data_IF_543152417515
#
_entry.id   IF_543152417515
#
_cell.length_a   1.000
_cell.length_b   1.000
_cell.length_c   1.000
_cell.angle_alpha   90.00
_cell.angle_beta   90.00
_cell.angle_gamma   90.00
#
_symmetry.space_group_name_H-M   'P 1'
#
loop_
_entity.id
_entity.type
_entity.pdbx_description
1 polymer ?
#
# COMPACT_ATOMS: atom_id res chain seq x y z
N UNK A 1 10.41 -19.73 4.79
CA UNK A 1 8.84 -19.37 4.57
C UNK A 1 8.95 -17.41 4.20
N UNK A 2 8.91 -17.35 2.79
CA UNK A 2 9.27 -16.03 2.73
C UNK A 2 8.08 -14.91 3.09
N UNK A 3 8.71 -13.99 3.48
CA UNK A 3 8.01 -12.79 3.67
C UNK A 3 8.19 -11.63 2.97
N UNK A 4 7.06 -10.98 2.21
CA UNK A 4 7.15 -9.99 1.50
C UNK A 4 6.35 -8.48 1.85
N UNK A 5 7.28 -7.46 1.58
CA UNK A 5 6.64 -5.94 2.15
C UNK A 5 6.04 -5.48 0.81
N UNK A 6 4.74 -5.17 0.38
CA UNK A 6 4.07 -4.41 -0.15
C UNK A 6 4.38 -2.99 -0.25
N UNK A 7 4.70 -2.09 -0.97
CA UNK A 7 4.25 -0.67 -0.96
C UNK A 7 3.11 -0.24 -1.68
N UNK A 8 2.44 0.49 -0.99
CA UNK A 8 0.63 0.70 -1.52
C UNK A 8 0.47 2.19 -1.08
N UNK A 9 0.32 2.63 -2.41
CA UNK A 9 -0.47 4.46 -2.20
C UNK A 9 -1.75 4.44 -2.34
N UNK A 10 -2.12 5.29 -1.30
CA UNK A 10 -3.87 6.04 -1.47
C UNK A 10 -4.09 7.71 -1.70
N UNK A 11 -4.71 7.69 -1.81
CA UNK A 11 -5.21 9.35 -2.28
C UNK A 11 -5.27 10.01 -0.88
N UNK A 12 -5.60 8.85 -0.54
CA UNK A 12 -6.03 9.90 1.42
C UNK A 12 -5.78 8.94 2.36
N UNK A 13 -5.77 9.22 3.73
CA UNK A 13 -5.81 8.60 5.59
C UNK A 13 -7.13 6.97 5.00
N UNK A 14 -8.31 8.14 4.87
CA UNK A 14 -9.99 7.30 5.12
C UNK A 14 -9.86 6.47 4.61
N UNK A 15 -9.15 6.52 2.79
CA UNK A 15 -8.82 5.58 1.66
C UNK A 15 -7.98 4.39 2.21
N UNK A 16 -7.45 4.33 2.79
CA UNK A 16 -5.85 3.52 3.39
C UNK A 16 -6.54 2.98 4.54
N UNK A 17 -7.20 3.59 5.36
CA UNK A 17 -7.48 2.93 6.37
C UNK A 17 -8.91 1.74 5.84
N UNK A 18 -9.59 2.16 5.01
CA UNK A 18 -10.71 1.12 4.64
C UNK A 18 -10.45 -0.27 3.52
N UNK A 19 -9.39 0.04 3.12
CA UNK A 19 -8.84 -0.61 2.44
C UNK A 19 -7.74 -1.96 3.00
N UNK A 20 -7.17 -0.95 4.28
CA UNK A 20 -6.39 -1.69 5.42
C UNK A 20 -7.13 -2.87 5.90
N UNK A 21 -8.29 -1.88 6.43
CA UNK A 21 -9.37 -2.84 7.30
C UNK A 21 -9.88 -4.16 6.71
N UNK A 22 -10.14 -3.87 5.32
CA UNK A 22 -10.70 -5.18 4.08
C UNK A 22 -9.25 -5.99 4.42
N UNK A 23 -7.93 -5.71 3.87
CA UNK A 23 -6.93 -6.63 3.87
C UNK A 23 -6.72 -7.36 5.45
N UNK A 24 -7.27 -7.03 6.57
CA UNK A 24 -6.92 -7.36 7.84
C UNK A 24 -7.94 -8.52 8.34
N UNK A 25 -9.24 -8.07 7.58
CA UNK A 25 -10.54 -9.17 7.60
C UNK A 25 -10.21 -10.36 6.50
N UNK A 26 -9.56 -10.57 5.37
CA UNK A 26 -9.48 -11.39 4.34
C UNK A 26 -7.91 -12.05 5.04
N UNK A 27 -7.34 -11.52 6.56
CA UNK A 27 -6.12 -12.47 6.55
C UNK A 27 -5.31 -12.35 5.72
N UNK A 28 -5.23 -11.01 4.78
CA UNK A 28 -4.20 -10.72 3.49
C UNK A 28 -3.10 -10.22 4.16
N UNK A 29 -2.76 -9.79 5.17
CA UNK A 29 -1.73 -8.53 5.73
C UNK A 29 -1.58 -9.27 7.24
N UNK A 30 -0.41 -9.17 7.25
CA UNK A 30 -0.17 -9.24 9.37
C UNK A 30 0.20 -7.78 9.96
N UNK A 31 1.03 -6.72 9.27
CA UNK A 31 0.79 -5.51 9.92
C UNK A 31 0.41 -4.33 8.93
N UNK A 32 0.59 -3.11 9.02
CA UNK A 32 0.96 -1.81 7.84
C UNK A 32 1.15 -1.09 8.92
N UNK A 33 2.48 0.20 8.17
CA UNK A 33 2.72 0.95 8.70
C UNK A 33 1.97 2.36 7.56
N UNK A 34 1.69 3.31 8.06
CA UNK A 34 0.86 4.49 7.30
C UNK A 34 1.57 5.79 7.48
N UNK A 35 2.00 6.45 6.52
CA UNK A 35 2.85 7.36 6.70
C UNK A 35 2.55 8.51 5.41
N UNK A 36 2.46 9.70 5.91
CA UNK A 36 2.00 10.62 4.76
C UNK A 36 3.05 11.20 4.23
N UNK A 37 3.06 11.19 2.73
CA UNK A 37 4.22 10.96 1.69
C UNK A 37 3.67 12.11 0.38
N UNK A 38 4.44 12.65 0.00
CA UNK A 38 4.50 13.62 -1.45
C UNK A 38 4.51 12.77 -2.66
N UNK A 39 3.28 12.28 -3.56
CA UNK A 39 3.73 11.60 -5.17
C UNK A 39 4.47 12.70 -5.92
N UNK A 40 5.29 12.42 -6.73
CA UNK A 40 5.61 12.94 -7.79
C UNK A 40 5.61 12.23 -8.76
N UNK A 41 5.04 12.22 -10.13
CA UNK A 41 5.03 11.79 -11.15
C UNK A 41 4.72 12.32 -12.55
N UNK A 42 4.70 11.70 -13.43
CA UNK A 42 4.42 11.85 -14.82
C UNK A 42 3.04 11.65 -15.40
N UNK A 43 2.11 12.29 -15.90
CA UNK A 43 0.78 12.15 -16.16
C UNK A 43 0.45 13.19 -17.25
N UNK A 44 0.15 12.56 -18.76
CA UNK A 44 -0.70 13.62 -19.63
C UNK A 44 0.64 14.52 -19.85
N UNK A 45 1.81 13.88 -20.01
CA UNK A 45 2.81 14.85 -20.76
C UNK A 45 3.55 16.04 -19.79
N UNK A 46 3.20 16.27 -18.34
CA UNK A 46 3.16 17.03 -16.92
C UNK A 46 3.89 16.48 -15.98
N UNK A 47 4.36 16.97 -15.20
CA UNK A 47 5.11 16.54 -13.98
C UNK A 47 3.74 17.11 -12.80
N UNK A 48 3.11 15.88 -12.04
CA UNK A 48 2.31 16.50 -11.49
C UNK A 48 2.53 15.75 -9.99
N UNK A 49 1.95 16.54 -8.94
CA UNK A 49 2.45 16.74 -7.22
C UNK A 49 0.96 15.87 -6.80
N UNK A 50 1.28 14.97 -6.33
CA UNK A 50 0.03 14.72 -5.25
C UNK A 50 0.51 14.68 -3.45
N UNK A 51 -0.58 15.16 -2.71
CA UNK A 51 -0.28 14.72 -1.66
C UNK A 51 -1.65 13.49 -1.32
N UNK A 52 -0.41 12.92 -0.38
CA UNK A 52 -1.20 11.21 -0.75
C UNK A 52 -0.48 10.22 0.69
N UNK A 53 -0.91 8.78 1.28
CA UNK A 53 -0.51 8.24 2.50
C UNK A 53 0.10 7.18 1.36
N UNK A 54 0.89 6.43 2.16
CA UNK A 54 1.40 5.49 2.01
C UNK A 54 1.47 4.03 2.76
N UNK A 55 1.19 3.13 2.70
CA UNK A 55 1.27 2.11 3.53
C UNK A 55 2.40 0.82 3.23
N UNK A 56 3.51 0.80 4.26
CA UNK A 56 3.96 -0.87 3.98
C UNK A 56 3.69 -1.48 4.44
N UNK A 57 3.02 -3.07 3.81
CA UNK A 57 2.53 -3.76 4.31
C UNK A 57 3.07 -5.49 4.63
N UNK A 58 2.95 -5.75 5.61
CA UNK A 58 4.11 -7.28 5.52
C UNK A 58 2.83 -8.30 5.57
N UNK A 59 3.35 -9.16 4.54
CA UNK A 59 2.32 -10.55 4.28
C UNK A 59 3.08 -11.55 4.25
N UNK A 60 2.82 -12.60 4.19
CA UNK A 60 3.38 -14.03 3.80
C UNK A 60 3.78 -14.56 2.09
N UNK A 61 4.62 -14.47 1.47
CA UNK A 61 5.09 -14.65 0.03
C UNK A 61 4.31 -16.11 -0.19
N UNK A 62 3.80 -16.17 -0.74
CA UNK A 62 3.73 -17.68 -1.52
C UNK A 62 4.82 -18.22 -1.76
N UNK A 63 5.04 -19.56 -1.25
CA UNK A 63 6.30 -20.32 -1.80
C UNK A 63 5.68 -20.67 -2.35
N UNK A 64 6.72 -20.88 -3.72
CA UNK A 64 6.22 -21.10 -5.17
C UNK A 64 5.29 -22.66 -5.25
N UNK A 65 4.91 -22.35 -6.06
CA UNK A 65 3.74 -23.46 -6.70
C UNK A 65 2.40 -23.49 -7.30
N UNK A 66 1.46 -22.65 -8.26
CA UNK A 66 1.02 -22.68 -8.91
C UNK A 66 1.88 -23.15 -10.15
#
# INVERSE_FOLDING_TARGET
MTYLIGYITYPDLETAERILDRLFELKLIACANILPVKSVYRWRGKIEKSDEVVSLVKTKGKNGMT
#
